data_IF_387998934344
#
_entry.id   IF_387998934344
#
_cell.length_a   1.000
_cell.length_b   1.000
_cell.length_c   1.000
_cell.angle_alpha   90.00
_cell.angle_beta   90.00
_cell.angle_gamma   90.00
#
_symmetry.space_group_name_H-M   'P 1'
#
loop_
_entity.id
_entity.type
_entity.pdbx_description
1 polymer ?
#
# COMPACT_ATOMS: atom_id res chain seq x y z
N UNK A 1 -21.86 -21.42 -4.79
CA UNK A 1 -22.26 -20.24 -5.07
C UNK A 1 -21.17 -19.69 -4.90
N UNK A 2 -20.94 -18.52 -5.63
CA UNK A 2 -19.81 -17.98 -5.19
C UNK A 2 -19.82 -16.77 -3.87
N UNK A 3 -18.88 -17.13 -3.01
CA UNK A 3 -18.63 -16.54 -2.02
C UNK A 3 -19.07 -15.15 -1.88
N UNK A 4 -20.07 -14.19 -0.84
CA UNK A 4 -21.08 -13.24 -1.19
C UNK A 4 -19.81 -12.54 -0.76
N UNK A 5 -19.82 -11.78 -1.74
CA UNK A 5 -18.65 -10.62 -1.93
C UNK A 5 -19.26 -9.53 -0.87
N UNK A 6 -17.97 -8.94 0.24
CA UNK A 6 -18.34 -7.93 1.20
C UNK A 6 -18.82 -6.99 0.32
N UNK A 7 -19.85 -6.26 0.20
CA UNK A 7 -20.90 -5.19 -0.68
C UNK A 7 -20.58 -3.83 0.10
N UNK A 8 -19.52 -3.19 -0.55
CA UNK A 8 -19.94 -2.02 -0.80
C UNK A 8 -20.63 -0.80 -0.89
N UNK A 9 -21.01 0.34 -0.01
CA UNK A 9 -22.50 0.85 -0.18
C UNK A 9 -22.52 1.30 -1.29
N UNK A 10 -21.81 2.23 -2.09
CA UNK A 10 -21.63 2.66 -3.31
C UNK A 10 -21.80 2.15 -4.45
N UNK A 11 -21.34 0.59 -3.95
CA UNK A 11 -21.61 -0.75 -5.00
C UNK A 11 -23.03 -1.21 -5.62
N UNK A 12 -23.93 -0.93 -4.36
CA UNK A 12 -24.77 -1.18 -4.23
C UNK A 12 -25.80 -1.06 -5.75
N UNK A 13 -26.01 -0.52 -6.76
CA UNK A 13 -26.21 0.14 -7.75
C UNK A 13 -25.72 -1.21 -8.92
N UNK A 14 -24.38 -1.03 -8.23
CA UNK A 14 -23.77 -2.01 -9.38
C UNK A 14 -24.47 -3.43 -9.20
N UNK A 15 -24.47 -4.30 -7.86
CA UNK A 15 -24.58 -5.29 -7.44
C UNK A 15 -26.35 -5.93 -8.18
N UNK A 16 -26.93 -4.66 -8.11
CA UNK A 16 -28.12 -4.85 -8.66
C UNK A 16 -28.56 -5.27 -9.94
N UNK A 17 -27.38 -4.63 -11.01
CA UNK A 17 -27.17 -5.02 -12.27
C UNK A 17 -26.46 -6.56 -12.50
N UNK A 18 -25.75 -6.74 -11.87
CA UNK A 18 -24.95 -7.65 -12.03
C UNK A 18 -25.65 -9.26 -11.32
N UNK A 19 -27.03 -9.25 -10.36
CA UNK A 19 -27.88 -10.11 -10.00
C UNK A 19 -28.77 -10.41 -10.98
N UNK A 20 -28.74 -8.96 -12.07
CA UNK A 20 -30.31 -9.26 -12.97
C UNK A 20 -29.50 -10.12 -14.62
N UNK A 21 -28.04 -9.32 -14.51
CA UNK A 21 -27.41 -10.31 -16.13
C UNK A 21 -27.19 -11.84 -15.10
N UNK A 22 -27.23 -12.28 -13.88
CA UNK A 22 -26.37 -13.81 -13.63
C UNK A 22 -28.14 -14.44 -13.57
N UNK A 23 -29.02 -13.80 -13.17
CA UNK A 23 -30.63 -13.97 -13.62
C UNK A 23 -31.20 -14.49 -15.16
N UNK A 24 -30.61 -13.31 -15.80
CA UNK A 24 -30.90 -13.69 -17.23
C UNK A 24 -30.09 -14.68 -17.76
N UNK A 25 -28.66 -14.43 -17.24
CA UNK A 25 -28.10 -16.00 -17.48
C UNK A 25 -28.47 -17.42 -17.29
N UNK A 26 -29.64 -17.17 -16.09
CA UNK A 26 -29.67 -18.88 -15.75
C UNK A 26 -31.07 -19.02 -16.48
N UNK A 27 -31.95 -18.12 -16.52
CA UNK A 27 -32.80 -18.37 -17.95
C UNK A 27 -33.14 -18.72 -18.89
N UNK A 28 -31.32 -18.09 -19.52
CA UNK A 28 -31.34 -18.44 -20.97
C UNK A 28 -30.39 -19.83 -20.84
N UNK A 29 -30.22 -20.54 -19.97
CA UNK A 29 -29.57 -21.51 -19.60
C UNK A 29 -30.86 -23.07 -19.77
N UNK A 30 -32.33 -22.43 -18.98
CA UNK A 30 -33.11 -23.38 -18.74
C UNK A 30 -33.99 -23.12 -19.89
N UNK A 31 -33.92 -22.28 -21.05
CA UNK A 31 -34.95 -21.79 -21.88
C UNK A 31 -34.22 -21.72 -23.14
N UNK A 32 -34.87 -22.32 -24.24
CA UNK A 32 -34.26 -21.80 -25.69
C UNK A 32 -34.88 -20.28 -26.24
N UNK A 33 -34.91 -18.79 -25.26
CA UNK A 33 -34.76 -18.16 -25.71
C UNK A 33 -33.41 -17.51 -25.67
N UNK A 34 -32.85 -16.48 -27.22
CA UNK A 34 -32.37 -16.18 -27.48
C UNK A 34 -32.11 -14.51 -26.64
N UNK A 35 -31.28 -14.47 -25.42
CA UNK A 35 -31.13 -13.47 -24.58
C UNK A 35 -29.78 -12.80 -24.90
N UNK A 36 -29.25 -12.78 -26.01
CA UNK A 36 -27.73 -12.78 -26.22
C UNK A 36 -27.54 -10.92 -26.24
N UNK A 37 -28.19 -10.33 -27.03
CA UNK A 37 -28.59 -9.34 -27.20
C UNK A 37 -28.65 -8.20 -26.13
N UNK A 38 -29.69 -8.66 -25.12
CA UNK A 38 -30.49 -8.20 -23.65
C UNK A 38 -28.86 -8.11 -22.67
N UNK A 39 -28.01 -9.90 -22.75
CA UNK A 39 -27.53 -9.77 -21.77
C UNK A 39 -25.89 -8.71 -22.35
N UNK A 40 -25.57 -8.58 -23.42
CA UNK A 40 -24.49 -8.00 -24.07
C UNK A 40 -25.02 -5.99 -23.78
N UNK A 41 -26.25 -5.74 -23.94
CA UNK A 41 -26.82 -4.39 -22.96
C UNK A 41 -26.37 -4.00 -21.75
N UNK A 42 -27.11 -5.08 -21.00
CA UNK A 42 -26.66 -4.91 -19.62
C UNK A 42 -25.18 -4.81 -19.12
N UNK A 43 -24.68 -6.12 -19.91
CA UNK A 43 -23.36 -5.89 -19.29
C UNK A 43 -22.25 -4.69 -19.82
N UNK A 44 -22.62 -4.00 -21.16
CA UNK A 44 -21.94 -2.83 -21.14
C UNK A 44 -22.58 -1.56 -20.42
N UNK A 45 -24.16 -1.61 -19.75
CA UNK A 45 -24.58 -0.73 -18.68
C UNK A 45 -23.46 -0.87 -17.46
N UNK A 46 -23.56 -2.01 -17.20
CA UNK A 46 -22.81 -2.65 -15.71
C UNK A 46 -21.12 -2.37 -15.80
N UNK A 47 -20.81 -2.40 -17.03
CA UNK A 47 -19.49 -1.93 -16.86
C UNK A 47 -19.17 -0.61 -16.86
N UNK A 48 -20.21 0.18 -18.11
CA UNK A 48 -19.85 2.13 -17.85
C UNK A 48 -20.78 2.43 -16.36
N UNK A 49 -21.32 1.90 -15.67
CA UNK A 49 -21.98 1.93 -14.08
C UNK A 49 -20.44 1.95 -13.41
N UNK A 50 -19.92 1.02 -13.44
CA UNK A 50 -18.70 0.18 -12.56
C UNK A 50 -17.88 1.85 -12.63
N UNK A 51 -17.34 2.00 -14.13
CA UNK A 51 -16.45 3.33 -14.44
C UNK A 51 -16.97 4.39 -13.91
N UNK A 52 -18.08 4.85 -13.89
CA UNK A 52 -18.48 6.02 -13.64
C UNK A 52 -18.50 6.11 -11.73
N UNK A 53 -18.88 4.99 -11.12
CA UNK A 53 -18.74 5.08 -9.63
C UNK A 53 -16.74 5.17 -9.42
N UNK A 54 -16.24 4.04 -9.94
CA UNK A 54 -14.78 3.89 -9.27
C UNK A 54 -13.94 5.29 -10.14
N UNK A 55 -14.51 5.75 -10.95
CA UNK A 55 -13.71 7.50 -11.60
C UNK A 55 -14.24 8.28 -9.98
N UNK A 56 -15.06 8.40 -9.92
CA UNK A 56 -15.55 9.28 -9.26
C UNK A 56 -15.58 9.59 -7.37
N UNK A 57 -14.53 8.37 -7.03
CA UNK A 57 -14.50 8.05 -5.36
C UNK A 57 -13.98 9.32 -4.88
N UNK A 58 -14.83 9.59 -3.57
CA UNK A 58 -14.40 10.03 -2.31
C UNK A 58 -13.13 9.76 -1.95
N UNK A 59 -12.57 10.32 -1.47
CA UNK A 59 -11.65 10.05 -0.07
C UNK A 59 -11.82 9.04 1.17
N UNK A 60 -13.47 9.06 1.47
CA UNK A 60 -13.77 8.08 2.34
C UNK A 60 -14.42 6.92 1.92
N UNK A 61 -14.39 7.05 0.56
CA UNK A 61 -15.09 5.78 -0.39
C UNK A 61 -13.69 4.90 -1.00
N UNK A 62 -12.71 5.80 -1.15
CA UNK A 62 -11.42 5.27 -1.56
C UNK A 62 -10.45 5.03 -0.12
N UNK A 63 -10.61 4.97 1.13
CA UNK A 63 -10.57 4.21 2.42
C UNK A 63 -11.29 2.80 2.13
N UNK A 64 -12.83 2.75 1.71
CA UNK A 64 -13.28 1.38 2.16
C UNK A 64 -12.96 0.57 0.91
N UNK A 65 -12.43 0.68 -0.03
CA UNK A 65 -11.78 0.11 -1.21
C UNK A 65 -10.02 -0.10 -0.72
N UNK A 66 -9.80 0.61 -0.07
CA UNK A 66 -8.67 0.25 0.66
C UNK A 66 -8.30 -0.87 1.69
N UNK A 67 -9.59 -0.45 2.44
CA UNK A 67 -10.12 -1.84 3.57
C UNK A 67 -10.69 -3.13 3.06
N UNK A 68 -10.87 -3.33 1.39
CA UNK A 68 -11.58 -4.42 1.20
C UNK A 68 -10.85 -5.63 1.65
N UNK A 69 -12.17 -6.46 2.31
CA UNK A 69 -11.52 -7.84 2.70
C UNK A 69 -11.05 -8.44 1.50
N UNK A 70 -11.13 -9.03 0.15
CA UNK A 70 -10.37 -9.41 -0.62
C UNK A 70 -9.71 -8.49 -1.28
N UNK A 71 -8.95 -6.92 -0.90
CA UNK A 71 -8.03 -6.68 -1.86
C UNK A 71 -6.63 -7.30 -1.46
N UNK A 72 -6.20 -7.20 -2.61
CA UNK A 72 -4.85 -8.43 -3.06
C UNK A 72 -3.43 -7.67 -1.87
N UNK A 73 -3.30 -9.12 -0.84
CA UNK A 73 -2.35 -8.73 -0.16
C UNK A 73 -1.19 -9.04 -0.40
N UNK A 74 0.37 -8.54 0.12
CA UNK A 74 1.61 -8.86 -0.21
C UNK A 74 1.68 -10.16 -0.39
N UNK A 75 1.17 -11.38 0.18
CA UNK A 75 1.61 -12.37 -0.65
C UNK A 75 1.15 -12.77 -2.03
N UNK A 76 -0.20 -12.13 -2.06
CA UNK A 76 -0.75 -12.46 -3.25
C UNK A 76 -0.03 -12.14 -4.53
N UNK A 77 0.29 -10.29 -4.33
CA UNK A 77 1.01 -9.83 -5.43
C UNK A 77 2.57 -10.39 -5.71
N UNK A 78 3.17 -11.30 -4.47
CA UNK A 78 4.65 -12.26 -4.57
C UNK A 78 4.78 -13.31 -5.17
N UNK A 79 3.58 -13.97 -4.95
CA UNK A 79 2.93 -15.04 -6.02
C UNK A 79 2.84 -14.77 -7.50
N UNK A 80 1.94 -13.68 -8.10
CA UNK A 80 1.82 -13.44 -9.38
C UNK A 80 2.89 -12.78 -10.08
N UNK A 81 3.42 -12.07 -9.24
CA UNK A 81 4.73 -11.52 -9.90
C UNK A 81 6.32 -11.51 -10.01
N UNK A 82 6.63 -12.78 -8.86
CA UNK A 82 7.68 -13.02 -8.87
C UNK A 82 7.74 -15.28 -9.23
N UNK A 83 8.72 -15.72 -9.36
CA UNK A 83 9.14 -16.33 -9.70
C UNK A 83 10.29 -17.14 -8.41
N UNK A 84 9.97 -18.37 -7.49
CA UNK A 84 11.16 -18.96 -6.65
C UNK A 84 10.76 -18.49 -5.38
N UNK A 85 9.81 -17.72 -4.64
CA UNK A 85 10.24 -17.05 -3.49
C UNK A 85 9.80 -18.28 -2.90
N UNK A 86 10.78 -17.40 -1.54
CA UNK A 86 11.49 -18.40 -0.78
C UNK A 86 11.05 -17.70 0.63
N UNK A 87 10.14 -17.69 1.79
CA UNK A 87 9.77 -16.52 2.59
C UNK A 87 11.05 -16.73 4.07
N UNK A 88 11.29 -15.55 4.38
CA UNK A 88 12.89 -15.58 5.28
C UNK A 88 11.74 -15.53 6.76
N UNK A 89 11.87 -16.27 7.90
CA UNK A 89 11.53 -15.86 9.46
C UNK A 89 11.85 -15.64 10.28
N UNK A 90 11.76 -14.49 11.20
CA UNK A 90 12.25 -14.36 12.72
C UNK A 90 13.48 -13.18 12.32
N UNK A 91 13.45 -12.52 13.53
CA UNK A 91 14.13 -11.70 13.73
C UNK A 91 15.60 -11.64 14.26
N UNK A 92 16.08 -12.64 14.93
CA UNK A 92 16.86 -13.39 15.52
C UNK A 92 17.14 -12.98 16.79
N UNK A 93 16.24 -12.68 17.52
CA UNK A 93 15.55 -11.86 19.19
C UNK A 93 15.05 -12.61 19.75
N UNK A 94 13.97 -13.71 18.83
CA UNK A 94 13.11 -14.52 20.03
C UNK A 94 11.81 -14.45 19.05
N UNK A 95 11.34 -14.29 18.00
CA UNK A 95 10.09 -13.43 17.85
C UNK A 95 10.34 -13.64 15.79
N UNK A 96 9.35 -14.34 15.72
CA UNK A 96 8.63 -13.88 14.10
C UNK A 96 7.01 -13.70 13.47
N UNK A 97 7.35 -11.99 13.41
CA UNK A 97 6.02 -11.19 13.53
C UNK A 97 5.53 -11.90 11.79
N UNK A 98 3.99 -11.84 11.97
CA UNK A 98 3.50 -12.79 10.91
C UNK A 98 2.47 -11.70 10.55
N UNK A 99 2.49 -9.99 10.32
CA UNK A 99 1.90 -8.84 10.10
C UNK A 99 2.99 -8.60 9.49
N UNK A 100 4.36 -8.98 9.13
CA UNK A 100 5.27 -8.48 8.23
C UNK A 100 6.13 -9.70 7.40
N UNK A 101 5.63 -10.02 6.38
CA UNK A 101 6.53 -11.03 5.73
C UNK A 101 7.53 -10.69 4.69
N UNK A 102 8.43 -11.50 4.40
CA UNK A 102 9.63 -10.93 3.46
C UNK A 102 10.43 -12.01 3.63
N UNK A 103 11.05 -12.59 1.67
CA UNK A 103 11.78 -13.28 1.65
C UNK A 103 12.66 -12.97 -0.13
N UNK A 104 13.04 -14.04 -0.78
CA UNK A 104 14.10 -13.21 -1.90
C UNK A 104 12.85 -14.35 -2.97
N UNK A 105 12.64 -13.63 -3.82
CA UNK A 105 12.27 -14.10 -5.22
C UNK A 105 13.17 -13.24 -6.54
N UNK A 106 12.24 -14.00 -7.71
CA UNK A 106 13.30 -13.46 -9.06
C UNK A 106 11.68 -12.42 -9.82
N UNK A 107 12.02 -11.46 -9.87
CA UNK A 107 11.25 -10.52 -10.68
C UNK A 107 11.91 -10.65 -12.27
N UNK A 108 11.33 -10.67 -13.11
CA UNK A 108 11.40 -10.97 -14.08
C UNK A 108 12.94 -11.34 -14.54
N UNK A 109 13.23 -13.17 -14.02
CA UNK A 109 14.96 -13.50 -13.64
C UNK A 109 15.97 -12.91 -12.41
N UNK A 110 15.25 -11.68 -12.14
CA UNK A 110 16.49 -11.00 -11.58
C UNK A 110 16.30 -11.16 -9.64
N UNK A 111 16.76 -11.68 -9.24
CA UNK A 111 16.97 -11.64 -7.40
C UNK A 111 16.61 -10.64 -6.92
N UNK A 112 15.80 -10.53 -6.02
CA UNK A 112 15.37 -9.47 -5.61
C UNK A 112 14.61 -9.80 -3.83
N UNK A 113 14.99 -8.83 -3.27
CA UNK A 113 14.47 -9.26 -1.65
C UNK A 113 13.19 -8.70 -1.99
N UNK A 114 11.64 -9.18 -1.67
CA UNK A 114 10.03 -8.76 -1.13
C UNK A 114 9.80 -8.78 0.31
N UNK A 115 9.13 -7.81 0.71
CA UNK A 115 9.11 -7.42 2.41
C UNK A 115 7.72 -6.77 2.11
N UNK A 116 6.94 -7.21 3.39
CA UNK A 116 5.62 -5.89 3.06
C UNK A 116 4.96 -5.99 4.34
N UNK A 117 3.99 -6.05 4.61
CA UNK A 117 2.70 -5.85 5.64
C UNK A 117 2.03 -7.12 5.24
N UNK A 118 1.34 -8.14 5.90
CA UNK A 118 0.80 -9.28 5.45
C UNK A 118 -0.72 -9.27 6.23
N UNK A 119 -1.71 -8.74 5.75
CA UNK A 119 -3.54 -8.59 6.17
C UNK A 119 -3.93 -10.26 5.94
N UNK A 120 -4.60 -10.57 6.77
CA UNK A 120 -5.26 -11.72 6.45
C UNK A 120 -6.52 -12.17 5.50
N UNK A 121 -7.07 -13.02 4.78
CA UNK A 121 -8.17 -13.21 3.91
C UNK A 121 -9.62 -13.35 4.64
N UNK A 122 -9.46 -14.17 5.57
CA UNK A 122 -10.50 -13.92 7.11
C UNK A 122 -10.15 -13.86 8.18
N UNK A 123 -11.24 -13.69 9.07
CA UNK A 123 -11.06 -13.45 10.39
C UNK A 123 -9.85 -14.11 10.85
N UNK A 124 -9.45 -15.37 10.62
CA UNK A 124 -9.00 -16.27 11.40
C UNK A 124 -7.45 -15.91 10.96
N UNK A 125 -7.10 -15.89 10.12
CA UNK A 125 -5.97 -15.48 9.53
C UNK A 125 -5.57 -13.39 10.00
N UNK A 126 -6.78 -12.84 9.81
CA UNK A 126 -6.28 -11.60 10.58
C UNK A 126 -5.78 -11.36 11.86
N UNK A 127 -7.03 -12.18 12.78
CA UNK A 127 -6.25 -12.36 13.73
C UNK A 127 -4.76 -12.68 14.23
N UNK A 128 -4.57 -14.27 13.29
CA UNK A 128 -3.00 -14.74 13.50
C UNK A 128 -1.86 -13.68 12.73
N UNK A 129 -2.65 -12.65 11.72
CA UNK A 129 -1.41 -12.03 11.27
C UNK A 129 -1.38 -10.20 11.94
N UNK A 130 -2.66 -10.16 13.04
CA UNK A 130 -2.36 -8.76 13.93
C UNK A 130 -3.27 -7.74 12.69
N UNK A 131 -3.96 -8.13 11.68
CA UNK A 131 -4.63 -7.48 11.02
C UNK A 131 -3.38 -6.25 10.17
N UNK A 132 -2.11 -7.15 10.17
CA UNK A 132 -1.26 -6.32 9.23
C UNK A 132 -0.17 -5.25 10.02
N UNK A 133 -0.76 -5.55 11.31
CA UNK A 133 -0.30 -4.17 12.13
C UNK A 133 0.93 -5.07 13.36
N UNK A 134 2.11 -4.79 12.42
CA UNK A 134 3.45 -5.22 12.76
C UNK A 134 3.68 -4.98 14.29
N UNK A 135 4.60 -5.69 14.89
CA UNK A 135 5.19 -5.58 16.24
C UNK A 135 6.22 -4.65 16.47
N UNK A 136 7.19 -4.68 17.37
CA UNK A 136 8.63 -4.24 16.76
C UNK A 136 9.43 -5.45 16.26
N UNK A 137 9.50 -6.57 16.63
CA UNK A 137 9.69 -7.62 15.80
C UNK A 137 9.51 -8.06 14.65
N UNK A 138 8.41 -7.48 14.47
CA UNK A 138 8.25 -7.22 12.14
C UNK A 138 9.25 -6.55 11.53
N UNK A 139 9.27 -5.58 12.23
CA UNK A 139 10.28 -3.96 12.29
C UNK A 139 11.84 -4.22 12.13
N UNK A 140 12.27 -5.16 13.06
CA UNK A 140 13.44 -5.99 13.30
C UNK A 140 13.74 -7.12 12.53
N UNK A 141 13.13 -7.63 11.78
CA UNK A 141 12.86 -8.56 11.17
C UNK A 141 13.25 -7.99 9.43
N UNK A 142 12.11 -6.98 9.03
CA UNK A 142 12.20 -6.22 8.45
C UNK A 142 13.60 -5.72 7.92
N UNK A 143 14.14 -5.09 9.02
CA UNK A 143 15.64 -4.21 8.59
C UNK A 143 17.09 -5.20 8.80
N UNK A 144 16.46 -6.40 9.60
CA UNK A 144 17.29 -7.81 9.06
C UNK A 144 17.95 -8.24 7.75
N UNK A 145 16.13 -8.19 7.26
CA UNK A 145 15.98 -8.73 5.67
C UNK A 145 16.96 -8.00 5.19
N UNK A 146 16.37 -6.26 4.98
CA UNK A 146 16.94 -5.17 4.06
C UNK A 146 18.54 -5.03 4.19
N UNK A 147 19.12 -5.59 5.46
CA UNK A 147 20.58 -5.11 5.49
C UNK A 147 21.25 -6.79 4.86
N UNK A 148 20.68 -7.89 4.86
CA UNK A 148 20.95 -8.99 3.77
C UNK A 148 20.69 -8.46 2.37
N UNK A 149 19.52 -8.15 2.03
CA UNK A 149 19.45 -7.65 0.36
C UNK A 149 20.94 -6.73 0.40
N UNK A 150 20.98 -6.07 1.04
CA UNK A 150 22.33 -4.70 0.67
C UNK A 150 23.31 -5.25 0.87
N UNK A 151 24.10 -6.06 1.67
CA UNK A 151 24.91 -7.01 1.55
C UNK A 151 25.56 -7.51 0.39
N UNK A 152 24.53 -8.41 0.02
CA UNK A 152 24.15 -9.09 -1.36
C UNK A 152 23.88 -8.70 -2.73
N UNK A 153 23.47 -6.98 -2.21
CA UNK A 153 23.14 -6.10 -3.97
C UNK A 153 21.88 -6.61 -4.16
N UNK A 154 21.10 -7.00 -3.62
CA UNK A 154 19.95 -7.04 -4.12
C UNK A 154 18.72 -5.91 -3.82
N UNK A 155 18.02 -5.31 -4.86
CA UNK A 155 16.77 -4.92 -4.85
C UNK A 155 16.17 -5.14 -3.93
N UNK A 156 15.08 -4.21 -3.42
CA UNK A 156 14.32 -4.30 -2.31
C UNK A 156 12.92 -3.90 -2.63
N UNK A 157 11.90 -4.72 -2.39
CA UNK A 157 10.53 -4.17 -3.29
C UNK A 157 9.82 -4.27 -1.64
N UNK A 158 9.54 -3.48 -1.44
CA UNK A 158 8.38 -3.15 -0.23
C UNK A 158 6.96 -2.70 -0.66
N UNK A 159 6.16 -3.58 0.58
CA UNK A 159 4.71 -4.14 -0.23
C UNK A 159 3.55 -3.17 1.25
N UNK A 160 3.41 -2.01 1.28
CA UNK A 160 2.98 -1.01 2.24
C UNK A 160 1.29 -1.53 2.71
N UNK A 161 0.26 -1.91 3.55
CA UNK A 161 -0.79 -2.28 3.93
C UNK A 161 -1.03 -2.86 5.26
N UNK A 162 -0.91 -1.16 6.24
CA UNK A 162 -1.20 -1.59 7.31
C UNK A 162 -2.04 -0.20 7.96
N UNK A 163 -3.04 -0.60 8.68
CA UNK A 163 -3.79 0.49 9.65
C UNK A 163 -3.06 1.25 10.54
N UNK A 164 -1.82 0.73 10.76
CA UNK A 164 -0.70 1.57 11.59
C UNK A 164 0.36 0.29 12.70
N UNK A 165 1.59 0.48 13.01
CA UNK A 165 2.18 -0.27 13.55
C UNK A 165 1.26 -0.67 15.16
N UNK A 166 1.22 -1.87 15.97
CA UNK A 166 0.59 -2.41 16.41
C UNK A 166 0.91 -1.67 18.19
N UNK A 167 -0.28 -1.29 18.62
CA UNK A 167 -0.42 -0.34 19.49
C UNK A 167 -0.69 -0.90 21.26
N UNK A 168 0.50 -2.02 21.53
CA UNK A 168 -0.34 -2.71 22.30
C UNK A 168 0.97 -2.51 23.42
N UNK A 169 0.99 -3.08 24.72
CA UNK A 169 1.97 -2.76 26.06
C UNK A 169 2.79 -3.45 25.71
N UNK A 170 2.77 -4.90 25.04
CA UNK A 170 4.07 -5.39 24.94
C UNK A 170 4.77 -4.76 23.89
N UNK A 171 4.39 -4.22 23.07
CA UNK A 171 4.87 -3.60 21.62
C UNK A 171 5.36 -2.51 22.43
N UNK A 172 4.92 -1.52 23.07
CA UNK A 172 5.65 -0.43 23.51
C UNK A 172 6.74 -0.94 24.80
N UNK A 173 6.64 -2.10 25.38
CA UNK A 173 7.81 -2.64 26.61
C UNK A 173 9.25 -3.29 25.85
N UNK A 174 8.48 -4.06 24.33
CA UNK A 174 9.72 -4.39 23.45
C UNK A 174 9.96 -3.13 22.74
N UNK A 175 9.77 -1.95 22.59
CA UNK A 175 10.22 -0.76 21.73
C UNK A 175 9.92 -0.64 20.53
N UNK A 176 8.84 -0.40 20.39
CA UNK A 176 8.02 -0.24 18.96
C UNK A 176 8.51 1.33 18.17
N UNK A 177 8.69 2.40 18.85
CA UNK A 177 9.31 3.39 18.73
C UNK A 177 10.72 3.44 17.83
N UNK A 178 11.43 2.23 19.24
CA UNK A 178 12.84 2.30 18.39
C UNK A 178 12.63 1.51 17.48
N UNK A 179 12.56 0.68 17.27
CA UNK A 179 12.49 -0.19 15.97
C UNK A 179 11.95 0.48 15.03
N UNK A 180 10.91 1.18 14.46
CA UNK A 180 10.80 2.06 13.29
C UNK A 180 11.60 2.89 13.29
N UNK A 181 12.26 3.56 14.48
CA UNK A 181 13.05 4.90 14.18
C UNK A 181 14.37 4.30 13.42
N UNK A 182 14.90 2.65 13.91
CA UNK A 182 16.31 2.59 13.53
C UNK A 182 15.71 2.07 12.79
N UNK A 183 14.69 1.62 11.63
CA UNK A 183 14.83 0.91 10.45
C UNK A 183 14.59 2.35 9.71
N UNK A 184 14.04 3.57 9.85
CA UNK A 184 14.11 4.86 9.30
C UNK A 184 15.41 5.00 8.97
N UNK A 185 16.64 5.42 9.74
CA UNK A 185 17.75 5.64 10.10
C UNK A 185 18.55 4.70 8.89
N UNK A 186 18.23 3.55 8.88
CA UNK A 186 19.04 2.71 8.62
C UNK A 186 18.88 2.53 6.76
N UNK A 187 17.45 2.88 6.48
CA UNK A 187 16.67 2.65 5.10
C UNK A 187 17.60 3.64 4.07
N UNK A 188 17.79 4.88 5.32
CA UNK A 188 18.81 5.80 4.06
C UNK A 188 20.39 5.55 3.73
N UNK A 189 20.61 4.65 4.29
CA UNK A 189 22.36 3.98 4.41
C UNK A 189 22.22 2.85 3.29
N UNK A 190 20.81 2.37 2.92
CA UNK A 190 20.96 0.93 2.26
C UNK A 190 21.79 1.85 0.52
N UNK A 191 22.54 0.93 0.26
CA UNK A 191 23.00 1.43 -1.49
C UNK A 191 22.79 0.45 -2.58
N UNK A 192 21.40 0.13 -1.97
CA UNK A 192 21.02 -0.97 -3.19
C UNK A 192 19.45 -0.06 -3.76
N UNK A 193 18.85 -0.04 -4.99
CA UNK A 193 17.61 -0.31 -5.12
C UNK A 193 16.38 -0.01 -4.13
N UNK A 194 15.71 0.85 -4.25
CA UNK A 194 14.04 0.81 -3.04
C UNK A 194 13.48 0.85 -3.23
N UNK A 195 12.26 -0.03 -3.91
CA UNK A 195 10.82 0.53 -4.29
C UNK A 195 9.78 0.47 -3.01
N UNK A 196 9.30 1.35 -2.17
CA UNK A 196 8.20 0.64 -1.51
C UNK A 196 6.70 1.13 -2.95
N UNK A 197 5.67 0.56 -1.95
CA UNK A 197 4.56 0.44 -3.19
C UNK A 197 3.20 0.32 -1.70
N UNK A 198 2.31 1.43 -1.63
CA UNK A 198 1.15 1.84 -1.17
C UNK A 198 0.31 0.25 -1.89
N UNK A 199 -0.27 -0.61 -1.48
CA UNK A 199 -0.95 -1.74 -2.24
C UNK A 199 -2.60 -1.69 -1.45
N UNK A 200 -2.80 -0.56 0.03
CA UNK A 200 -3.66 -0.58 0.81
C UNK A 200 -3.74 0.61 1.46
N UNK A 201 -3.12 -0.07 3.08
CA UNK A 201 -3.77 1.52 3.42
C UNK A 201 -2.01 1.87 4.49
N UNK A 202 -1.70 2.98 4.31
CA UNK A 202 -0.08 3.25 4.85
C UNK A 202 -0.63 3.83 6.05
N UNK A 203 -1.01 3.64 7.09
CA UNK A 203 -0.69 3.67 8.75
C UNK A 203 0.00 4.33 8.88
N UNK A 204 0.45 5.79 9.34
CA UNK A 204 1.44 6.48 10.00
C UNK A 204 2.96 5.77 9.65
N UNK A 205 3.54 5.74 11.13
CA UNK A 205 5.02 5.45 11.21
C UNK A 205 5.06 3.68 10.70
N UNK A 206 3.75 3.22 11.02
CA UNK A 206 4.47 1.71 10.74
C UNK A 206 4.20 1.64 9.60
N UNK A 207 3.39 2.29 8.65
CA UNK A 207 3.49 1.80 7.33
C UNK A 207 5.12 2.85 6.77
N UNK A 208 5.31 3.64 7.51
CA UNK A 208 6.97 4.41 6.72
C UNK A 208 7.90 3.21 7.75
N UNK A 209 8.09 2.45 8.76
CA UNK A 209 9.23 1.79 9.02
C UNK A 209 9.88 0.75 7.93
N UNK A 210 8.93 0.58 6.73
CA UNK A 210 9.46 0.04 5.63
C UNK A 210 9.64 1.12 4.31
N UNK A 211 9.05 2.43 4.69
CA UNK A 211 8.49 2.84 3.03
C UNK A 211 9.41 4.33 3.10
N UNK A 212 10.84 4.08 3.07
CA UNK A 212 11.75 4.67 3.28
C UNK A 212 12.60 4.80 1.95
N UNK A 213 12.14 4.91 0.95
CA UNK A 213 12.53 4.37 -0.63
C UNK A 213 12.93 5.62 -1.72
N UNK A 214 13.91 4.76 -2.32
CA UNK A 214 14.48 5.73 -3.53
C UNK A 214 12.79 5.97 -4.50
N UNK A 215 11.95 5.01 -4.62
CA UNK A 215 10.70 5.43 -5.50
C UNK A 215 9.72 4.96 -4.39
N UNK A 216 8.56 5.61 -3.83
CA UNK A 216 7.11 5.60 -3.20
C UNK A 216 6.27 5.67 -4.56
N UNK A 217 5.48 4.11 -4.65
CA UNK A 217 4.67 4.20 -5.85
C UNK A 217 3.04 4.08 -4.70
N UNK A 218 1.91 4.54 -5.14
CA UNK A 218 0.80 4.01 -4.62
C UNK A 218 -0.67 3.95 -5.85
N UNK A 219 -1.34 2.55 -5.90
CA UNK A 219 -1.82 1.98 -6.47
C UNK A 219 -3.25 3.24 -5.65
N UNK A 220 -3.98 3.69 -6.96
CA UNK A 220 -4.69 5.09 -6.76
C UNK A 220 -5.67 5.20 -6.03
N UNK A 221 -6.19 3.85 -5.67
CA UNK A 221 -7.26 3.76 -4.68
C UNK A 221 -6.72 3.62 -3.29
N UNK A 222 -5.52 3.25 -2.84
CA UNK A 222 -4.59 3.25 -1.39
C UNK A 222 -4.71 4.54 -1.03
N UNK A 223 -4.60 4.53 0.22
CA UNK A 223 -4.55 5.50 1.52
C UNK A 223 -2.89 5.73 1.87
N UNK A 224 -2.84 7.02 2.13
CA UNK A 224 -1.13 7.07 2.94
C UNK A 224 -1.70 8.31 3.44
N UNK A 225 -1.18 7.84 5.43
CA UNK A 225 -2.02 9.00 6.27
C UNK A 225 -1.04 9.42 7.55
N UNK A 226 -0.83 10.14 8.57
CA UNK A 226 -0.10 10.37 9.57
C UNK A 226 -0.96 9.86 10.43
N UNK A 227 -2.14 9.67 10.48
CA UNK A 227 -3.45 8.93 11.56
C UNK A 227 -4.73 8.93 11.17
N UNK A 228 -4.98 7.81 11.82
CA UNK A 228 -6.79 7.43 11.15
C UNK A 228 -7.07 8.15 11.13
N UNK A 229 -8.04 8.37 9.82
CA UNK A 229 -9.21 9.85 9.89
C UNK A 229 -10.16 10.07 11.30
N UNK A 230 -10.45 8.47 11.65
CA UNK A 230 -10.98 7.85 12.45
C UNK A 230 -10.54 8.98 13.94
N UNK A 231 -9.23 8.56 14.14
CA UNK A 231 -8.28 9.17 15.37
C UNK A 231 -8.95 10.76 15.08
N UNK A 232 -8.41 11.11 13.96
CA UNK A 232 -8.12 12.73 13.47
C UNK A 232 -9.76 13.64 13.73
N UNK A 233 -10.51 12.84 13.50
CA UNK A 233 -12.23 13.49 13.93
C UNK A 233 -12.28 13.66 15.02
N UNK A 234 -11.57 11.95 15.98
CA UNK A 234 -11.90 12.68 17.57
C UNK A 234 -11.03 13.05 18.19
N UNK A 235 -10.43 13.88 17.24
CA UNK A 235 -9.18 14.45 18.37
C UNK A 235 -9.43 16.32 18.02
N UNK A 236 -9.77 16.69 16.57
CA UNK A 236 -9.77 17.77 16.09
C UNK A 236 -11.25 17.97 16.21
N UNK A 237 -12.40 17.33 15.78
CA UNK A 237 -13.97 17.83 15.51
C UNK A 237 -14.44 17.17 17.04
N UNK A 238 -13.58 16.02 18.20
CA UNK A 238 -14.48 15.43 19.15
C UNK A 238 -15.64 14.60 18.75
N UNK A 239 -15.66 13.85 17.35
CA UNK A 239 -16.85 13.07 17.09
C UNK A 239 -15.85 12.48 15.87
N UNK A 240 -16.17 11.33 16.42
CA UNK A 240 -15.33 10.24 15.35
C UNK A 240 -16.40 9.90 13.93
N UNK A 241 -17.92 10.44 14.29
CA UNK A 241 -18.82 10.41 12.97
C UNK A 241 -18.44 10.96 11.70
N UNK A 242 -17.32 12.37 11.92
CA UNK A 242 -16.90 13.08 11.04
C UNK A 242 -15.56 12.60 10.46
N UNK A 243 -15.22 11.65 10.39
CA UNK A 243 -14.09 10.86 9.86
C UNK A 243 -14.01 10.89 8.26
N UNK A 244 -15.09 11.23 7.62
CA UNK A 244 -15.08 11.20 6.15
C UNK A 244 -14.49 12.70 5.95
N UNK A 245 -15.27 13.75 6.86
CA UNK A 245 -14.56 15.21 7.03
C UNK A 245 -12.93 15.48 7.06
N UNK A 246 -12.67 14.56 8.13
CA UNK A 246 -11.00 14.28 8.49
C UNK A 246 -10.32 14.02 7.15
N UNK A 247 -10.80 12.62 6.88
CA UNK A 247 -10.11 12.28 5.19
C UNK A 247 -10.06 12.95 4.14
N UNK A 248 -10.98 14.00 4.09
CA UNK A 248 -10.80 15.35 3.10
C UNK A 248 -10.24 15.95 3.18
N UNK A 249 -9.79 16.84 5.09
CA UNK A 249 -9.29 17.44 5.02
C UNK A 249 -7.46 17.11 4.98
N UNK A 250 -7.07 15.73 5.81
CA UNK A 250 -6.21 14.79 5.59
C UNK A 250 -5.35 14.94 3.94
N UNK A 251 -5.94 15.15 2.98
CA UNK A 251 -5.41 14.97 1.57
C UNK A 251 -4.53 13.53 1.44
N UNK A 252 -5.35 12.18 2.17
CA UNK A 252 -4.45 11.52 1.84
C UNK A 252 -4.35 10.01 0.71
N UNK A 253 -5.18 10.57 -0.38
CA UNK A 253 -5.10 9.98 -1.27
C UNK A 253 -4.31 10.25 -2.62
N UNK A 254 -3.77 9.08 -3.16
CA UNK A 254 -2.69 9.21 -4.05
C UNK A 254 -2.58 10.15 -4.82
N UNK A 255 -3.92 10.73 -5.54
CA UNK A 255 -3.70 12.06 -6.19
C UNK A 255 -3.09 13.34 -5.22
N UNK A 256 -3.82 12.94 -3.80
CA UNK A 256 -3.25 14.42 -3.07
C UNK A 256 -2.03 14.35 -2.88
N UNK A 257 -1.29 13.09 -2.39
CA UNK A 257 0.15 12.72 -2.21
C UNK A 257 1.21 13.16 -3.45
N UNK A 258 0.60 12.91 -4.38
CA UNK A 258 1.14 13.35 -5.71
C UNK A 258 1.13 14.74 -5.81
N UNK A 259 0.38 15.51 -5.81
CA UNK A 259 0.50 16.96 -5.89
C UNK A 259 1.00 17.42 -4.68
N UNK A 260 1.27 16.96 -3.63
CA UNK A 260 2.15 17.20 -2.71
C UNK A 260 3.67 16.76 -2.73
N UNK A 261 3.99 16.44 -3.53
CA UNK A 261 5.48 15.90 -4.13
C UNK A 261 6.03 15.00 -3.53
N UNK A 262 4.94 14.24 -2.77
CA UNK A 262 5.47 12.67 -1.49
C UNK A 262 5.38 11.24 -2.37
N UNK A 263 4.32 11.08 -3.67
CA UNK A 263 4.41 10.10 -4.18
C UNK A 263 4.65 10.07 -6.11
N UNK A 264 5.97 9.36 -5.91
CA UNK A 264 6.19 9.59 -7.29
C UNK A 264 5.09 8.76 -9.07
N UNK A 265 4.47 7.81 -8.09
CA UNK A 265 3.65 7.31 -9.41
C UNK A 265 2.56 6.78 -8.48
N UNK A 266 1.07 7.18 -9.25
CA UNK A 266 0.11 6.23 -9.11
C UNK A 266 0.19 5.29 -10.04
N UNK A 267 -0.12 3.55 -9.55
CA UNK A 267 -0.71 2.96 -10.61
C UNK A 267 -2.26 2.72 -10.58
N UNK A 268 -2.59 2.46 -11.74
CA UNK A 268 -4.19 2.88 -12.05
C UNK A 268 -4.57 1.25 -11.18
N UNK A 269 -5.64 1.10 -10.97
CA UNK A 269 -6.55 -0.07 -10.29
C UNK A 269 -7.33 -0.64 -12.01
N UNK A 270 -7.67 -1.41 -11.79
CA UNK A 270 -9.01 -2.04 -12.83
C UNK A 270 -9.53 -1.62 -12.23
N UNK A 271 -10.97 -1.29 -13.36
CA UNK A 271 -12.30 -1.07 -13.34
C UNK A 271 -12.94 -1.89 -11.91
N UNK A 272 -13.44 -1.42 -10.68
CA UNK A 272 -13.50 -2.24 -9.75
C UNK A 272 -12.68 -2.41 -8.72
N UNK A 273 -11.90 -1.82 -8.60
CA UNK A 273 -10.69 -1.77 -7.72
C UNK A 273 -9.41 -3.20 -7.89
N UNK A 274 -8.66 -3.54 -7.37
CA UNK A 274 -7.85 -4.33 -7.45
C UNK A 274 -8.22 -5.61 -6.84
N UNK A 275 -9.33 -5.83 -5.97
CA UNK A 275 -10.01 -7.26 -5.37
C UNK A 275 -10.76 -7.19 -6.79
N UNK A 276 -11.49 -7.03 -7.95
CA UNK A 276 -12.30 -7.59 -8.66
C UNK A 276 -11.26 -7.53 -10.47
N UNK A 277 -10.12 -7.24 -10.42
CA UNK A 277 -8.89 -7.95 -10.99
C UNK A 277 -7.66 -7.84 -10.39
N UNK A 278 -7.69 -9.05 -9.76
CA UNK A 278 -5.99 -9.03 -8.76
C UNK A 278 -5.34 -9.46 -9.57
N UNK A 279 -5.30 -10.20 -11.04
CA UNK A 279 -4.60 -10.25 -12.08
C UNK A 279 -3.43 -9.08 -12.84
N UNK A 280 -4.66 -8.28 -13.41
CA UNK A 280 -4.37 -7.50 -13.66
C UNK A 280 -3.78 -6.10 -13.13
N UNK A 281 -4.47 -6.37 -11.78
CA UNK A 281 -3.47 -5.37 -10.72
C UNK A 281 -1.98 -5.61 -10.50
N UNK A 282 -2.14 -7.28 -10.52
CA UNK A 282 -0.24 -7.48 -10.54
C UNK A 282 0.60 -7.49 -12.04
N UNK A 283 -0.37 -7.11 -12.79
CA UNK A 283 0.74 -6.58 -13.93
C UNK A 283 0.83 -5.34 -14.45
N UNK A 284 0.08 -4.26 -13.58
CA UNK A 284 0.25 -3.39 -13.60
C UNK A 284 1.53 -2.89 -12.98
N UNK A 285 1.46 -3.48 -11.26
CA UNK A 285 2.44 -3.47 -10.66
C UNK A 285 3.60 -3.97 -10.97
N UNK A 286 3.77 -5.17 -11.61
CA UNK A 286 4.68 -5.92 -11.87
C UNK A 286 5.68 -5.00 -12.68
N UNK A 287 4.65 -4.54 -13.97
CA UNK A 287 5.23 -3.45 -15.35
C UNK A 287 6.03 -2.26 -13.94
N UNK A 288 5.48 -1.53 -13.03
CA UNK A 288 5.91 -0.18 -12.35
C UNK A 288 7.10 -0.55 -11.75
N UNK A 289 7.13 -1.68 -11.17
CA UNK A 289 8.55 -2.25 -10.44
C UNK A 289 9.53 -2.47 -11.48
N UNK A 290 9.37 -2.86 -12.80
CA UNK A 290 10.44 -3.29 -13.41
C UNK A 290 11.03 -2.48 -13.94
N UNK A 291 10.02 -1.19 -14.82
CA UNK A 291 10.40 -0.17 -15.21
C UNK A 291 10.82 0.76 -14.08
N UNK A 292 10.87 0.92 -12.91
CA UNK A 292 11.67 1.96 -12.02
C UNK A 292 12.86 1.56 -11.37
N UNK A 293 12.99 -0.29 -11.73
CA UNK A 293 14.17 -1.34 -10.85
C UNK A 293 15.17 -0.57 -12.07
N UNK A 294 14.43 -1.15 -13.50
CA UNK A 294 15.18 -0.96 -14.14
C UNK A 294 16.47 0.38 -14.43
N UNK A 295 15.56 1.73 -14.23
CA UNK A 295 16.41 2.59 -14.07
C UNK A 295 16.94 3.58 -13.03
N UNK A 296 16.75 2.90 -11.75
CA UNK A 296 17.67 2.97 -10.42
C UNK A 296 18.66 1.91 -10.59
N UNK A 297 18.74 0.57 -11.45
CA UNK A 297 19.78 0.02 -11.43
C UNK A 297 20.92 0.33 -12.46
N UNK A 298 20.25 1.65 -12.86
CA UNK A 298 21.65 2.70 -13.98
C UNK A 298 22.38 3.45 -13.00
N UNK A 299 21.61 3.67 -11.50
CA UNK A 299 22.34 4.10 -10.50
C UNK A 299 23.52 3.99 -9.78
N UNK A 300 24.78 4.32 -9.25
CA UNK A 300 25.68 4.16 -8.81
C UNK A 300 24.76 4.25 -7.18
N UNK A 301 25.78 3.03 -6.48
CA UNK A 301 25.21 3.21 -4.50
C UNK A 301 25.39 4.85 -4.28
N UNK A 302 26.11 5.36 -4.22
CA UNK A 302 26.29 6.94 -3.82
C UNK A 302 25.21 8.06 -4.67
N UNK A 303 24.89 7.98 -5.59
CA UNK A 303 24.04 8.44 -6.07
C UNK A 303 22.53 7.83 -5.84
N UNK A 304 22.75 6.63 -5.75
CA UNK A 304 20.89 6.23 -5.08
C UNK A 304 20.51 6.71 -3.28
N UNK A 305 21.77 6.79 -2.83
CA UNK A 305 22.10 7.45 -1.28
C UNK A 305 21.44 8.78 -1.35
N UNK A 306 22.35 9.74 -2.31
CA UNK A 306 21.56 11.04 -2.45
C UNK A 306 20.58 11.25 -2.94
N UNK A 307 20.16 10.44 -4.25
CA UNK A 307 18.51 11.16 -4.63
C UNK A 307 17.82 10.54 -3.10
N UNK A 308 17.76 9.50 -2.47
CA UNK A 308 16.72 9.47 -2.02
C UNK A 308 16.83 10.16 -0.39
N UNK A 309 18.38 10.71 0.24
CA UNK A 309 18.28 11.81 0.97
C UNK A 309 17.36 13.19 1.01
N UNK A 310 17.99 13.60 -0.85
CA UNK A 310 17.63 14.59 -0.96
C UNK A 310 16.14 14.47 -1.38
N UNK A 311 15.08 13.60 -1.85
CA UNK A 311 13.90 13.42 -1.78
C UNK A 311 12.96 13.53 -0.63
N UNK A 312 13.64 13.38 1.10
CA UNK A 312 12.94 13.12 1.77
C UNK A 312 13.12 14.75 2.37
N UNK A 313 14.55 14.68 2.13
CA UNK A 313 14.93 16.52 2.92
C UNK A 313 13.96 17.48 2.49
N UNK A 314 13.37 17.67 0.97
CA UNK A 314 12.20 18.71 0.08
C UNK A 314 11.23 18.26 0.68
N UNK A 315 10.59 17.67 1.36
CA UNK A 315 9.55 16.92 1.47
C UNK A 315 9.19 18.03 3.07
N UNK A 316 8.19 19.15 2.84
CA UNK A 316 7.40 19.97 3.94
C UNK A 316 7.95 21.64 3.33
N UNK A 317 6.96 22.35 3.27
CA UNK A 317 6.69 23.59 3.47
C UNK A 317 6.93 24.37 4.43
N UNK A 318 7.30 25.79 4.67
CA UNK A 318 7.60 26.56 5.99
C UNK A 318 7.80 27.60 5.38
N UNK A 319 6.86 28.95 5.98
CA UNK A 319 7.78 30.45 5.92
C UNK A 319 8.71 30.69 6.06
N UNK A 320 9.72 31.67 5.78
CA UNK A 320 10.47 31.90 6.57
C UNK A 320 10.41 33.05 7.46
N UNK A 321 9.50 33.50 7.61
CA UNK A 321 8.96 34.79 8.12
C UNK A 321 9.37 34.45 9.62
N UNK A 322 10.50 35.07 10.08
CA UNK A 322 11.25 35.30 11.45
C UNK A 322 12.87 35.27 11.76
N UNK A 323 13.57 34.43 10.88
CA UNK A 323 14.94 34.41 11.00
C UNK A 323 15.57 35.62 10.39
N UNK A 324 15.79 36.55 11.05
CA UNK A 324 16.89 37.15 10.42
C UNK A 324 17.70 36.87 9.47
N UNK A 325 18.08 37.39 8.57
CA UNK A 325 19.61 36.67 7.82
C UNK A 325 20.64 37.26 8.70
N UNK A 326 21.33 35.62 8.81
CA UNK A 326 22.64 35.95 9.30
C UNK A 326 23.99 36.91 8.40
N UNK A 327 23.61 37.89 8.51
CA UNK A 327 24.24 39.51 8.28
C UNK A 327 25.22 40.07 9.26
N UNK A 328 26.73 39.30 9.21
CA UNK A 328 27.77 39.61 10.11
C UNK A 328 27.82 39.41 11.26
N UNK A 329 28.42 37.95 11.23
CA UNK A 329 29.10 37.74 12.20
C UNK A 329 30.69 38.69 11.42
N UNK A 330 31.15 39.47 12.80
CA UNK A 330 32.57 39.96 12.19
C UNK A 330 33.72 38.92 12.55
N UNK A 331 34.76 39.10 11.07
CA UNK A 331 35.62 38.45 11.61
C UNK A 331 36.96 38.85 12.82
N UNK A 332 37.14 37.70 13.72
CA UNK A 332 37.92 37.70 14.54
C UNK A 332 39.05 36.55 14.45
#
# INVERSE_FOLDING_TARGET
>A
MPARRPLLEFEKPLVELEQQIEQIRQLARDSEVDVSQQLLQLESLAARRREEIFSGLTPAQKIQVARHPQRPSTLDYIQLITDGFHELHGDRRGSDDRALVGGIGRLNGRAVLLLGHQKGRDTKENVARNFGMASPSGYRKALRLMRHAHRFRLPILCFIDTPGAYAGLRAEEEGQGEAIAANLREMFGLSVPVIATVIGEGGSGGALGIGVADRLLMFEHSVYTVASPEACASILWRDAAKSAEAAQALRITAQDLTRLGIVDEILDEPCGGNHWAPTEAAETLKSALSRHLTELLGLSPEALKEQRYGKYRRIGQFSHDGLASPESIPSV
#
